data_IF_367371555111
#
_entry.id   IF_367371555111
#
_cell.length_a   1.000
_cell.length_b   1.000
_cell.length_c   1.000
_cell.angle_alpha   90.00
_cell.angle_beta   90.00
_cell.angle_gamma   90.00
#
_symmetry.space_group_name_H-M   'P 1'
#
loop_
_entity.id
_entity.type
_entity.pdbx_description
1 polymer ?
#
# COMPACT_ATOMS: atom_id res chain seq x y z
N UNK A 1 1.71 -35.14 -22.04
CA UNK A 1 0.67 -34.60 -20.63
C UNK A 1 0.33 -33.12 -20.70
N UNK A 2 -0.94 -32.92 -20.56
CA UNK A 2 -1.44 -32.15 -20.91
C UNK A 2 -2.40 -31.17 -19.71
N UNK A 3 -2.01 -30.20 -19.32
CA UNK A 3 -2.10 -28.99 -18.29
C UNK A 3 -3.80 -28.61 -18.32
N UNK A 4 -4.78 -28.48 -17.68
CA UNK A 4 -5.80 -28.22 -17.52
C UNK A 4 -5.91 -26.44 -17.59
N UNK A 5 -6.13 -25.87 -18.65
CA UNK A 5 -6.37 -24.43 -18.18
C UNK A 5 -7.32 -24.31 -17.12
N UNK A 6 -7.18 -23.77 -15.98
CA UNK A 6 -7.89 -23.44 -14.50
C UNK A 6 -8.32 -22.31 -15.34
N UNK A 7 -9.70 -22.15 -15.24
CA UNK A 7 -10.59 -21.13 -15.33
C UNK A 7 -10.68 -19.53 -14.71
N UNK A 8 -9.75 -18.59 -14.82
CA UNK A 8 -9.47 -17.71 -13.99
C UNK A 8 -10.97 -16.53 -14.43
N UNK A 9 -11.27 -16.68 -13.34
CA UNK A 9 -12.53 -16.11 -13.27
C UNK A 9 -12.07 -14.16 -13.40
N UNK A 10 -12.37 -13.87 -14.60
CA UNK A 10 -11.89 -12.10 -14.78
C UNK A 10 -13.10 -12.26 -13.98
N UNK A 11 -12.44 -11.03 -12.72
CA UNK A 11 -13.47 -10.17 -11.65
C UNK A 11 -13.76 -9.31 -12.50
N UNK A 12 -15.12 -9.34 -12.78
CA UNK A 12 -15.23 -8.06 -14.04
C UNK A 12 -14.98 -6.49 -13.19
N UNK A 13 -13.88 -5.38 -13.95
CA UNK A 13 -13.82 -4.50 -13.25
C UNK A 13 -15.10 -3.59 -12.91
N UNK A 14 -15.12 -3.31 -11.98
CA UNK A 14 -16.77 -2.27 -11.35
C UNK A 14 -16.91 -1.09 -12.60
N UNK A 15 -18.13 -0.88 -12.83
CA UNK A 15 -18.63 -0.50 -14.04
C UNK A 15 -18.65 1.17 -13.50
N UNK A 16 -17.96 1.84 -14.59
CA UNK A 16 -18.05 3.43 -14.24
C UNK A 16 -19.20 3.94 -13.70
N UNK A 17 -18.94 4.04 -12.36
CA UNK A 17 -20.20 5.19 -11.65
C UNK A 17 -20.04 6.60 -12.09
N UNK A 18 -21.23 6.84 -13.19
CA UNK A 18 -20.54 7.78 -13.54
C UNK A 18 -20.58 9.39 -12.94
N UNK A 19 -19.29 9.80 -12.70
CA UNK A 19 -18.64 11.13 -11.80
C UNK A 19 -19.62 12.38 -11.59
N UNK A 20 -20.40 11.99 -10.87
CA UNK A 20 -21.05 13.58 -10.69
C UNK A 20 -20.88 14.25 -9.57
N UNK A 21 -19.62 15.47 -10.09
CA UNK A 21 -19.12 16.66 -9.19
C UNK A 21 -18.52 16.66 -8.18
N UNK A 22 -17.07 15.83 -7.68
CA UNK A 22 -16.49 16.47 -6.76
C UNK A 22 -15.76 17.96 -7.43
N UNK A 23 -16.41 18.50 -6.57
CA UNK A 23 -15.93 20.00 -6.48
C UNK A 23 -14.54 20.09 -5.95
N UNK A 24 -13.58 20.08 -6.52
CA UNK A 24 -12.07 20.24 -6.11
C UNK A 24 -11.74 21.43 -6.22
N UNK A 25 -12.62 22.70 -6.39
CA UNK A 25 -11.87 23.82 -6.60
C UNK A 25 -11.27 24.41 -5.69
N UNK A 26 -10.01 25.32 -6.24
CA UNK A 26 -8.99 25.69 -4.63
C UNK A 26 -8.55 24.85 -4.06
N UNK A 27 -8.59 23.29 -4.62
CA UNK A 27 -7.65 22.55 -3.69
C UNK A 27 -5.96 22.54 -3.90
N UNK A 28 -5.53 22.61 -5.13
CA UNK A 28 -4.85 23.45 -5.58
C UNK A 28 -3.96 24.39 -4.70
N UNK A 29 -4.37 25.47 -4.49
CA UNK A 29 -4.09 26.62 -3.89
C UNK A 29 -3.74 25.95 -2.09
N UNK A 30 -4.49 25.50 -1.73
CA UNK A 30 -4.59 25.08 -0.66
C UNK A 30 -3.87 24.84 0.20
N UNK A 31 -2.97 23.48 -0.66
CA UNK A 31 -2.12 21.99 -0.74
C UNK A 31 -1.12 22.95 -0.76
N UNK A 32 -0.85 23.91 -1.79
CA UNK A 32 0.67 24.71 -2.17
C UNK A 32 1.31 25.59 -1.00
N UNK A 33 -0.48 26.52 -0.45
CA UNK A 33 0.07 27.07 1.15
C UNK A 33 -0.02 26.17 1.77
N UNK A 34 -0.15 25.15 2.08
CA UNK A 34 0.23 24.09 3.28
C UNK A 34 1.38 23.13 3.05
N UNK A 35 1.92 23.36 2.20
CA UNK A 35 3.89 23.55 1.92
C UNK A 35 4.42 24.66 1.84
N UNK A 36 4.09 25.88 1.86
CA UNK A 36 5.38 26.35 1.92
C UNK A 36 5.03 26.93 3.28
N UNK A 37 3.47 26.49 4.10
CA UNK A 37 3.78 26.66 5.66
C UNK A 37 4.12 25.84 6.67
N UNK A 38 4.87 25.11 6.24
CA UNK A 38 5.28 23.66 6.49
C UNK A 38 6.96 23.50 6.51
N UNK A 39 7.42 24.30 5.40
CA UNK A 39 8.86 23.97 4.77
C UNK A 39 8.97 22.98 3.88
N UNK A 40 7.91 22.42 3.34
CA UNK A 40 8.27 21.24 2.59
C UNK A 40 8.42 21.86 1.06
N UNK A 41 9.82 21.02 0.55
CA UNK A 41 10.28 21.17 -0.20
C UNK A 41 10.09 20.90 -1.58
N UNK A 42 9.04 19.26 -1.83
CA UNK A 42 7.86 18.95 -2.94
C UNK A 42 6.88 18.11 -2.07
N UNK A 43 6.14 17.86 -3.36
CA UNK A 43 5.27 17.31 -1.96
C UNK A 43 3.82 17.15 -3.68
N UNK A 44 3.61 15.78 -4.01
CA UNK A 44 2.75 15.09 -4.84
C UNK A 44 1.23 14.57 -4.46
N UNK A 45 -0.18 15.43 -4.84
CA UNK A 45 -1.19 14.86 -4.23
C UNK A 45 -2.11 14.14 -4.89
N UNK A 46 -2.66 13.40 -4.70
CA UNK A 46 -3.58 12.26 -5.62
C UNK A 46 -4.54 12.04 -4.79
N UNK A 47 -5.92 12.51 -5.49
CA UNK A 47 -7.31 11.99 -5.12
C UNK A 47 -7.85 11.20 -6.10
N UNK A 48 -8.34 9.71 -5.72
CA UNK A 48 -9.20 8.80 -6.47
C UNK A 48 -10.49 8.57 -5.54
N UNK A 49 -11.44 8.62 -6.09
CA UNK A 49 -12.81 8.00 -5.73
C UNK A 49 -13.82 7.23 -6.81
N UNK A 50 -14.12 6.16 -6.08
CA UNK A 50 -14.18 5.14 -6.91
C UNK A 50 -14.10 4.13 -8.16
N UNK A 51 -12.41 4.52 -7.94
CA UNK A 51 -11.74 3.81 -9.45
C UNK A 51 -11.42 4.65 -10.13
N UNK A 52 -11.79 6.18 -9.98
CA UNK A 52 -11.73 7.18 -10.71
C UNK A 52 -10.40 8.17 -10.18
N UNK A 53 -9.40 8.72 -11.10
CA UNK A 53 -8.77 9.51 -10.60
C UNK A 53 -9.22 11.05 -10.81
N UNK A 54 -9.70 11.80 -9.88
CA UNK A 54 -10.24 13.11 -9.53
C UNK A 54 -9.25 14.73 -10.16
N UNK A 55 -7.58 13.86 -9.04
CA UNK A 55 -6.99 15.10 -8.94
C UNK A 55 -5.44 14.28 -9.13
N UNK A 56 -5.03 14.87 -9.81
CA UNK A 56 -2.99 14.81 -9.44
C UNK A 56 -2.23 15.30 -9.56
N UNK A 57 -1.65 16.38 -8.51
CA UNK A 57 -0.99 17.14 -8.88
C UNK A 57 0.49 17.30 -8.11
N UNK A 58 1.60 17.34 -8.39
CA UNK A 58 2.72 18.02 -7.68
C UNK A 58 3.09 19.84 -7.53
N UNK A 59 3.63 19.41 -6.47
CA UNK A 59 4.36 20.66 -6.11
C UNK A 59 5.64 21.15 -5.68
N UNK A 60 5.87 22.31 -6.16
CA UNK A 60 7.36 22.86 -5.06
C UNK A 60 8.65 21.86 -6.28
N UNK A 61 9.84 21.65 -5.82
CA UNK A 61 10.59 20.81 -6.15
C UNK A 61 11.38 19.73 -5.59
N UNK A 62 11.94 18.97 -6.41
CA UNK A 62 12.66 17.46 -6.39
C UNK A 62 14.00 18.13 -5.48
N UNK A 63 14.64 18.74 -6.12
CA UNK A 63 15.52 19.28 -6.06
C UNK A 63 16.16 20.05 -6.50
N UNK A 64 17.76 21.55 -5.92
CA UNK A 64 17.70 22.51 -7.13
C UNK A 64 16.86 23.40 -8.18
N UNK A 65 16.98 22.62 -8.93
CA UNK A 65 16.78 22.33 -10.55
C UNK A 65 15.44 21.61 -10.81
N UNK A 66 15.00 20.60 -10.03
CA UNK A 66 13.75 20.11 -11.07
C UNK A 66 12.41 19.87 -10.08
N UNK A 67 11.34 19.77 -11.09
CA UNK A 67 10.27 20.46 -9.63
C UNK A 67 9.88 19.35 -9.49
N UNK A 68 9.06 19.06 -8.54
CA UNK A 68 8.56 17.82 -8.18
C UNK A 68 7.12 17.92 -8.80
N UNK A 69 7.48 16.46 -9.63
CA UNK A 69 5.59 16.62 -10.17
C UNK A 69 4.91 15.25 -9.40
N UNK A 70 3.55 14.95 -10.16
CA UNK A 70 2.84 13.48 -9.90
C UNK A 70 3.48 12.29 -10.50
N UNK A 71 4.61 12.56 -11.47
CA UNK A 71 5.24 11.49 -11.44
C UNK A 71 7.06 10.93 -10.19
N UNK A 72 7.11 12.09 -9.81
CA UNK A 72 8.30 11.77 -9.06
C UNK A 72 8.41 10.71 -8.30
N UNK A 73 9.12 9.74 -8.75
CA UNK A 73 9.99 8.91 -7.83
C UNK A 73 10.29 9.37 -6.45
N UNK A 74 9.48 8.22 -5.34
CA UNK A 74 9.82 8.75 -4.32
C UNK A 74 9.90 7.14 -3.13
N UNK A 75 10.50 7.58 -1.86
CA UNK A 75 10.93 6.41 -1.06
C UNK A 75 9.71 7.01 -0.02
N UNK A 76 8.54 5.60 -0.50
CA UNK A 76 7.55 5.21 0.45
C UNK A 76 7.68 5.19 1.81
N UNK A 77 8.63 4.10 2.60
CA UNK A 77 9.15 4.19 3.82
C UNK A 77 8.17 2.88 4.12
N UNK A 78 7.36 3.14 5.62
CA UNK A 78 6.44 2.30 6.37
C UNK A 78 5.21 1.81 5.14
N UNK A 79 5.07 3.03 4.64
CA UNK A 79 3.89 2.49 3.52
C UNK A 79 4.26 0.97 2.50
N UNK A 80 5.72 0.09 2.47
CA UNK A 80 5.95 -0.90 2.43
C UNK A 80 4.98 -1.89 2.62
N UNK A 81 4.70 -1.66 3.73
CA UNK A 81 4.04 -2.71 4.68
C UNK A 81 2.58 -3.31 4.30
N UNK A 82 2.06 -2.21 3.39
CA UNK A 82 1.19 -3.03 2.93
C UNK A 82 1.31 -3.69 1.95
N UNK A 83 1.97 -3.49 1.62
CA UNK A 83 2.70 -4.19 -0.07
C UNK A 83 3.30 -5.43 0.58
N UNK A 84 3.64 -5.59 1.79
CA UNK A 84 4.33 -6.75 2.48
C UNK A 84 2.93 -7.84 3.13
N UNK A 85 1.96 -7.09 3.40
CA UNK A 85 1.01 -7.67 4.34
C UNK A 85 -0.31 -8.04 2.55
N UNK A 86 -0.15 -7.37 1.59
CA UNK A 86 -1.00 -7.90 0.16
C UNK A 86 -0.28 -9.24 0.04
N UNK A 87 1.25 -9.28 -0.05
CA UNK A 87 1.92 -10.33 -0.79
C UNK A 87 1.45 -11.53 0.39
N UNK A 88 1.62 -11.40 1.11
CA UNK A 88 1.69 -12.36 2.53
C UNK A 88 -0.30 -13.24 2.07
N UNK A 89 -1.14 -11.92 2.26
CA UNK A 89 -2.59 -12.23 2.26
C UNK A 89 -2.56 -13.10 0.69
N UNK A 90 -1.70 -13.02 -0.24
CA UNK A 90 -2.29 -13.96 -1.57
C UNK A 90 -1.53 -15.17 -1.36
N UNK A 91 -0.68 -15.24 -0.50
CA UNK A 91 -0.27 -16.82 -0.01
C UNK A 91 -1.00 -17.24 1.17
N UNK A 92 -1.35 -16.59 1.59
CA UNK A 92 -3.05 -16.63 2.81
C UNK A 92 -4.11 -17.66 1.99
N UNK A 93 -4.51 -16.86 0.57
CA UNK A 93 -5.39 -17.60 0.02
C UNK A 93 -5.26 -18.34 -1.58
N UNK A 94 -4.13 -18.41 -1.50
CA UNK A 94 -3.23 -19.85 -1.78
C UNK A 94 -3.21 -20.91 -1.35
N UNK A 95 -3.47 -21.22 0.05
CA UNK A 95 -3.23 -21.95 1.42
C UNK A 95 -2.44 -22.38 1.51
N UNK A 96 -1.19 -21.39 1.32
CA UNK A 96 0.46 -21.64 1.36
C UNK A 96 0.64 -21.35 2.99
N UNK A 97 -0.05 -20.26 3.59
CA UNK A 97 0.06 -19.82 4.53
C UNK A 97 -1.24 -19.84 5.84
N UNK A 98 -1.33 -19.12 6.97
CA UNK A 98 -2.54 -18.93 7.34
C UNK A 98 -2.14 -17.88 8.44
N UNK A 99 -3.20 -17.03 9.06
CA UNK A 99 -3.21 -15.90 9.99
C UNK A 99 -2.73 -16.29 11.46
N UNK A 100 -3.11 -16.80 12.17
CA UNK A 100 -3.48 -17.09 13.47
C UNK A 100 -2.91 -18.74 14.13
N UNK A 101 -2.89 -19.80 13.15
CA UNK A 101 -3.01 -20.71 13.68
C UNK A 101 -1.34 -21.48 13.69
N UNK A 102 -0.50 -21.32 12.37
CA UNK A 102 0.85 -21.61 12.05
C UNK A 102 1.96 -20.50 12.99
N UNK A 103 2.63 -20.57 13.76
CA UNK A 103 3.91 -20.33 14.37
C UNK A 103 4.35 -19.83 13.29
N UNK A 104 5.14 -18.56 13.20
CA UNK A 104 6.45 -17.61 11.94
C UNK A 104 7.18 -18.81 11.87
N UNK A 105 8.17 -19.20 12.70
CA UNK A 105 8.88 -20.14 12.99
C UNK A 105 8.51 -21.24 12.16
N UNK A 106 7.45 -21.78 11.73
CA UNK A 106 7.10 -22.87 10.91
C UNK A 106 7.45 -22.44 9.36
N UNK A 107 7.11 -21.38 8.76
CA UNK A 107 7.56 -20.75 8.07
C UNK A 107 8.99 -20.30 7.90
N UNK A 108 9.79 -19.74 8.92
CA UNK A 108 11.12 -19.13 8.70
C UNK A 108 11.54 -19.69 9.44
N UNK A 109 12.57 -21.20 9.65
CA UNK A 109 12.98 -21.84 10.89
C UNK A 109 14.09 -20.98 11.99
N UNK A 110 14.70 -19.75 10.86
CA UNK A 110 15.67 -19.23 11.78
C UNK A 110 15.15 -18.27 12.27
N UNK A 111 14.12 -18.21 12.47
CA UNK A 111 13.16 -17.21 13.18
C UNK A 111 12.99 -17.15 14.60
N UNK A 112 14.12 -16.73 15.48
CA UNK A 112 14.25 -16.40 17.16
C UNK A 112 14.14 -15.04 17.61
N UNK A 113 13.02 -15.07 18.42
CA UNK A 113 13.26 -13.82 19.35
C UNK A 113 14.11 -14.11 20.64
N UNK A 114 14.17 -13.06 21.59
CA UNK A 114 14.99 -13.38 22.73
C UNK A 114 14.11 -14.17 23.88
N UNK A 115 12.31 -13.91 23.50
CA UNK A 115 11.28 -14.58 24.75
C UNK A 115 11.19 -15.88 24.02
N UNK A 116 11.27 -17.15 24.37
CA UNK A 116 11.06 -18.75 24.09
C UNK A 116 9.59 -18.81 23.60
N UNK A 117 9.06 -18.36 24.59
CA UNK A 117 7.31 -18.20 24.14
C UNK A 117 6.91 -17.80 23.07
N UNK A 118 7.46 -16.33 22.81
CA UNK A 118 6.77 -15.93 21.77
C UNK A 118 7.11 -16.20 20.43
N UNK A 119 8.69 -16.57 20.75
CA UNK A 119 9.25 -17.45 19.53
C UNK A 119 8.20 -18.67 18.99
N UNK A 120 7.95 -19.22 19.78
CA UNK A 120 6.99 -20.90 19.28
C UNK A 120 5.38 -20.20 19.39
N UNK A 121 5.09 -18.96 19.53
CA UNK A 121 4.12 -18.88 19.40
C UNK A 121 3.02 -17.78 18.58
N UNK A 122 4.10 -16.55 18.42
CA UNK A 122 3.95 -15.82 17.42
C UNK A 122 3.37 -15.80 16.19
N UNK A 123 2.34 -15.49 15.34
CA UNK A 123 1.53 -15.70 14.28
C UNK A 123 1.91 -14.76 13.19
N UNK A 124 1.72 -14.28 11.83
CA UNK A 124 1.49 -13.73 10.84
C UNK A 124 0.78 -12.35 11.74
N UNK A 125 -0.38 -12.87 11.90
CA UNK A 125 -1.36 -12.03 12.81
C UNK A 125 -1.11 -10.52 13.62
N UNK A 126 0.06 -11.65 14.00
CA UNK A 126 0.64 -10.36 15.38
C UNK A 126 1.58 -9.79 15.26
N UNK A 127 2.45 -10.02 13.88
CA UNK A 127 3.77 -9.76 13.52
C UNK A 127 2.69 -8.38 12.23
N UNK A 128 1.77 -8.47 11.96
CA UNK A 128 1.20 -7.93 10.78
C UNK A 128 0.57 -6.72 11.54
N UNK A 129 -0.33 -6.93 12.39
CA UNK A 129 -0.79 -6.39 13.29
C UNK A 129 -0.47 -5.85 14.70
N UNK A 130 1.32 -5.50 14.60
CA UNK A 130 2.39 -4.91 15.68
C UNK A 130 1.54 -5.38 16.77
N UNK A 131 1.23 -6.52 17.75
CA UNK A 131 1.13 -6.80 18.30
C UNK A 131 1.96 -8.01 19.65
N UNK A 132 3.32 -7.98 18.59
CA UNK A 132 4.72 -8.61 18.55
C UNK A 132 5.39 -8.00 20.01
#
# INVERSE_FOLDING_TARGET
MQIPASSTAATAAPSPCSASKLNLSGLSAILNAARIKNGIPGMSVAVMYKGELFYAEGFGKRNEHQPFTKETISPIGSLTKAFTCTAIGELVAEGKMDWDETPVNKYLPEFELKDPILTSQLTLADILSHRT
#
